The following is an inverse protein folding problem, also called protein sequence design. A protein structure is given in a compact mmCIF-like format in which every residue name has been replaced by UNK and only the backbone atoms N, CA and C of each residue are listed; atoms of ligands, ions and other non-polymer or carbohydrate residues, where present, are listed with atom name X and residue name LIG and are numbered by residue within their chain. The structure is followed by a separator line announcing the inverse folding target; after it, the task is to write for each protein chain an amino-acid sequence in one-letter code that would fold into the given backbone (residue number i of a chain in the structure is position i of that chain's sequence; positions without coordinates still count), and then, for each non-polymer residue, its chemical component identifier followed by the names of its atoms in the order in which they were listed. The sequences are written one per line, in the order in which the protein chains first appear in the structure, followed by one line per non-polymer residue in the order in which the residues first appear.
data_IF_476983373665
#
_entry.id   IF_476983373665
#
_cell.length_a   1.000
_cell.length_b   1.000
_cell.length_c   1.000
_cell.angle_alpha   90.00
_cell.angle_beta   90.00
_cell.angle_gamma   90.00
#
_symmetry.space_group_name_H-M   'P 1'
#
loop_
_entity.id
_entity.type
_entity.pdbx_description
1 polymer ?
#
# COMPACT_ATOMS: atom_id res chain seq x y z
N UNK A 1 64.00 18.43 56.52
CA UNK A 1 63.90 17.64 54.56
C UNK A 1 63.75 16.28 54.68
N UNK A 2 62.31 16.05 55.03
CA UNK A 2 61.38 14.80 55.10
C UNK A 2 60.21 14.98 54.59
N UNK A 3 59.71 16.42 53.78
CA UNK A 3 58.19 16.24 53.18
C UNK A 3 58.91 16.49 51.95
N UNK A 4 59.36 16.45 50.72
CA UNK A 4 59.87 16.32 49.77
C UNK A 4 60.07 15.02 48.98
N UNK A 5 60.51 13.92 50.08
CA UNK A 5 60.44 12.71 49.77
C UNK A 5 59.61 11.99 49.20
N UNK A 6 58.15 12.13 50.35
CA UNK A 6 56.54 11.67 50.37
C UNK A 6 55.96 12.20 49.30
N UNK A 7 56.28 13.01 48.92
CA UNK A 7 55.63 13.65 47.58
C UNK A 7 56.07 12.78 46.40
N UNK A 8 57.01 12.95 46.07
CA UNK A 8 58.25 12.12 45.02
C UNK A 8 57.66 10.72 44.71
N UNK A 9 57.29 9.88 45.83
CA UNK A 9 57.13 8.50 45.81
C UNK A 9 55.50 8.59 45.50
N UNK A 10 54.41 9.19 46.28
CA UNK A 10 53.28 9.08 45.87
C UNK A 10 52.92 9.88 44.10
N UNK A 11 53.64 10.69 43.55
CA UNK A 11 53.56 11.29 42.27
C UNK A 11 54.08 9.65 41.52
N UNK A 12 55.10 9.15 41.51
CA UNK A 12 55.90 7.77 40.94
C UNK A 12 54.71 6.86 40.98
N UNK A 13 54.10 6.54 42.31
CA UNK A 13 52.73 5.33 42.25
C UNK A 13 51.78 5.59 41.16
N UNK A 14 51.35 6.91 40.75
CA UNK A 14 50.52 7.51 40.03
C UNK A 14 51.07 6.91 38.66
N UNK A 15 52.00 7.26 38.34
CA UNK A 15 52.33 7.05 37.28
C UNK A 15 52.24 5.78 36.64
N UNK A 16 53.18 4.82 37.35
CA UNK A 16 53.16 3.21 37.31
C UNK A 16 51.54 2.49 36.89
N UNK A 17 50.52 3.43 37.60
CA UNK A 17 49.48 2.67 37.43
C UNK A 17 48.69 3.55 36.11
N UNK A 18 48.95 4.14 35.87
CA UNK A 18 48.78 4.88 34.56
C UNK A 18 49.57 4.75 33.01
N UNK A 19 50.53 3.51 33.48
CA UNK A 19 51.45 2.82 32.36
C UNK A 19 51.09 1.16 32.10
N UNK A 20 49.97 0.67 33.02
CA UNK A 20 49.80 -0.50 32.81
C UNK A 20 48.69 -0.68 31.90
N UNK A 21 47.94 -0.27 30.90
CA UNK A 21 46.82 -0.64 30.31
C UNK A 21 47.89 -0.57 28.72
N UNK A 22 48.74 -1.18 28.53
CA UNK A 22 48.95 -1.69 26.45
C UNK A 22 48.99 -3.02 27.11
N UNK A 23 48.66 -3.87 26.03
CA UNK A 23 48.12 -5.16 25.52
C UNK A 23 49.27 -5.55 25.56
N UNK A 24 48.51 -7.39 26.20
CA UNK A 24 49.33 -8.63 25.76
C UNK A 24 48.64 -9.30 24.22
N UNK A 25 50.06 -9.43 23.31
CA UNK A 25 49.06 -10.03 22.23
C UNK A 25 49.06 -11.56 22.18
N UNK A 26 47.59 -11.84 22.13
CA UNK A 26 47.18 -13.05 22.16
C UNK A 26 47.22 -13.11 20.65
N UNK A 27 47.48 -14.64 19.64
CA UNK A 27 47.35 -15.21 18.96
C UNK A 27 45.99 -15.18 17.99
N UNK A 28 46.29 -14.69 16.49
CA UNK A 28 45.69 -14.87 15.85
C UNK A 28 45.30 -16.17 15.53
N UNK A 29 44.34 -16.61 15.80
CA UNK A 29 43.50 -18.09 14.91
C UNK A 29 42.05 -17.85 14.50
N UNK A 30 41.65 -18.39 13.12
CA UNK A 30 40.07 -17.74 12.73
C UNK A 30 38.72 -17.92 13.24
N UNK A 31 38.21 -17.09 13.35
CA UNK A 31 36.47 -17.23 12.39
C UNK A 31 36.34 -15.81 12.55
N UNK A 32 35.64 -15.73 11.62
CA UNK A 32 34.47 -14.46 11.25
C UNK A 32 33.45 -14.63 12.17
N UNK A 33 33.49 -13.31 12.80
CA UNK A 33 32.12 -12.87 13.48
C UNK A 33 32.13 -11.43 12.99
N UNK A 34 31.15 -11.38 12.30
CA UNK A 34 30.55 -9.81 11.37
C UNK A 34 30.03 -9.04 13.13
N UNK A 35 30.40 -8.12 13.01
CA UNK A 35 29.80 -7.38 14.27
C UNK A 35 28.29 -7.20 13.96
N UNK A 36 27.82 -7.48 15.33
CA UNK A 36 26.10 -6.91 15.58
C UNK A 36 26.26 -5.19 15.35
N UNK A 37 25.86 -5.01 14.76
CA UNK A 37 25.54 -3.02 14.19
C UNK A 37 24.20 -2.96 15.48
N UNK A 38 24.68 -1.94 16.50
CA UNK A 38 23.11 -2.45 17.42
C UNK A 38 22.08 -1.21 16.71
N UNK A 39 21.37 -2.52 16.44
CA UNK A 39 19.45 -2.14 15.79
C UNK A 39 19.03 -1.34 16.91
N UNK A 40 18.91 -0.16 16.86
CA UNK A 40 17.39 1.18 17.42
C UNK A 40 16.64 0.11 17.13
N UNK A 41 16.10 0.09 18.58
CA UNK A 41 14.70 -0.58 18.93
C UNK A 41 13.65 0.14 18.20
N UNK A 42 13.29 -0.18 16.93
CA UNK A 42 12.46 -0.18 16.33
C UNK A 42 11.01 -0.72 17.03
N UNK A 43 9.54 0.00 17.41
CA UNK A 43 8.77 -0.07 18.23
C UNK A 43 7.91 -1.46 17.46
N UNK A 44 7.26 -2.47 18.60
CA UNK A 44 7.41 -3.71 18.11
C UNK A 44 6.41 -3.53 16.78
N UNK A 45 6.99 -4.48 16.23
CA UNK A 45 5.97 -4.37 14.23
C UNK A 45 4.98 -5.06 14.84
N UNK A 46 3.70 -3.99 14.85
CA UNK A 46 2.09 -4.24 15.09
C UNK A 46 1.29 -4.91 13.94
N UNK A 47 1.02 -5.79 14.07
CA UNK A 47 0.34 -6.70 13.08
C UNK A 47 -0.78 -5.77 11.70
N UNK A 48 -0.06 -5.90 10.94
CA UNK A 48 -0.59 -4.90 9.78
C UNK A 48 -2.07 -5.76 9.46
N UNK A 49 -3.09 -4.84 9.65
CA UNK A 49 -4.40 -5.12 9.43
C UNK A 49 -4.61 -5.49 7.88
N UNK A 50 -3.65 -5.04 6.80
CA UNK A 50 -3.94 -4.52 5.53
C UNK A 50 -5.13 -3.29 5.21
N UNK A 51 -5.92 -2.80 5.97
CA UNK A 51 -6.52 -2.07 5.98
C UNK A 51 -5.89 -0.48 5.41
N UNK A 52 -5.67 0.36 4.48
CA UNK A 52 -5.35 1.37 4.09
C UNK A 52 -4.97 3.24 5.05
N UNK A 53 -5.97 2.44 6.14
CA UNK A 53 -6.51 3.42 7.83
C UNK A 53 -5.64 2.55 8.80
N UNK A 54 -5.38 1.78 8.47
CA UNK A 54 -4.06 0.68 9.77
C UNK A 54 -3.77 1.45 10.57
N UNK A 55 -2.70 2.55 10.25
CA UNK A 55 -1.96 3.26 11.13
C UNK A 55 -3.09 4.47 11.79
N UNK A 56 -4.13 4.82 11.71
CA UNK A 56 -4.86 5.91 11.92
C UNK A 56 -5.69 4.82 13.03
N UNK A 57 -6.14 3.75 12.74
CA UNK A 57 -6.83 3.22 13.26
C UNK A 57 -6.30 2.60 14.98
N UNK A 58 -5.14 2.19 14.95
CA UNK A 58 -3.82 1.93 15.91
C UNK A 58 -3.24 2.96 16.41
N UNK A 59 -3.33 4.30 15.75
CA UNK A 59 -2.83 5.32 16.30
C UNK A 59 -4.22 5.79 17.36
N UNK A 60 -5.68 5.77 17.40
CA UNK A 60 -6.42 6.39 17.54
C UNK A 60 -6.72 5.26 19.01
N UNK A 61 -6.32 3.98 18.80
CA UNK A 61 -6.56 3.00 19.74
C UNK A 61 -5.58 3.06 21.36
N UNK A 62 -4.44 3.46 20.65
CA UNK A 62 -3.14 3.70 21.15
C UNK A 62 -3.25 4.95 22.57
N UNK A 63 -3.93 6.08 21.88
CA UNK A 63 -4.51 7.13 22.89
C UNK A 63 -5.89 6.72 23.65
N UNK A 64 -6.41 5.74 22.95
CA UNK A 64 -8.04 5.96 23.92
C UNK A 64 -7.26 4.91 25.08
N UNK A 65 -6.65 3.75 24.63
CA UNK A 65 -5.84 3.00 26.03
C UNK A 65 -5.08 3.49 27.00
N UNK A 66 -4.51 4.69 26.97
CA UNK A 66 -4.14 5.78 27.63
C UNK A 66 -4.74 5.85 28.76
N UNK A 67 -6.07 6.39 28.54
CA UNK A 67 -7.38 6.20 29.41
C UNK A 67 -7.42 5.47 30.33
N UNK A 68 -7.74 5.18 31.74
CA UNK A 68 -8.00 4.18 32.01
C UNK A 68 -9.32 3.46 32.53
N UNK A 69 -10.02 4.84 32.34
CA UNK A 69 -11.72 4.35 32.23
C UNK A 69 -11.75 3.80 30.72
N UNK A 70 -11.25 4.06 29.85
CA UNK A 70 -11.89 3.92 28.76
C UNK A 70 -10.89 2.34 28.57
N UNK A 71 -9.77 2.18 28.21
CA UNK A 71 -9.20 0.55 28.65
C UNK A 71 -9.85 -0.06 29.42
N UNK A 72 -10.03 0.21 30.83
CA UNK A 72 -11.66 -0.79 31.23
C UNK A 72 -12.87 -1.42 30.49
N UNK A 73 -13.06 -0.08 29.87
CA UNK A 73 -14.27 -0.73 29.34
C UNK A 73 -13.90 -1.23 27.37
N UNK A 74 -12.65 -1.06 27.22
CA UNK A 74 -12.50 -1.70 26.00
C UNK A 74 -12.59 -3.18 26.17
N UNK A 75 -11.83 -3.66 27.29
CA UNK A 75 -11.32 -5.33 27.68
C UNK A 75 -12.57 -5.49 28.23
N UNK A 76 -13.78 -5.13 28.92
CA UNK A 76 -15.05 -5.94 29.25
C UNK A 76 -15.94 -5.48 28.40
N UNK A 77 -15.67 -5.33 27.23
CA UNK A 77 -16.96 -5.31 26.04
C UNK A 77 -16.79 -6.39 25.36
N UNK A 78 -17.77 -6.91 24.94
CA UNK A 78 -18.06 -8.00 23.82
C UNK A 78 -18.15 -7.33 22.81
N UNK A 79 -17.31 -8.18 21.24
CA UNK A 79 -17.40 -7.59 20.50
C UNK A 79 -18.49 -7.14 19.53
N UNK A 80 -19.31 -7.82 19.71
CA UNK A 80 -21.19 -7.55 19.49
C UNK A 80 -21.44 -5.88 19.40
N UNK A 81 -21.13 -5.73 20.72
CA UNK A 81 -21.16 -4.43 21.94
C UNK A 81 -20.72 -3.27 21.04
N UNK A 82 -19.34 -3.66 20.59
CA UNK A 82 -18.00 -2.75 20.30
C UNK A 82 -19.17 -2.49 18.74
N UNK A 83 -19.74 -3.16 17.88
CA UNK A 83 -20.09 -3.36 16.85
C UNK A 83 -21.34 -2.27 16.83
N UNK A 84 -22.19 -2.27 17.79
CA UNK A 84 -23.01 -2.04 18.33
C UNK A 84 -22.85 -0.42 18.71
N UNK A 85 -21.88 0.19 18.60
CA UNK A 85 -21.20 1.40 18.97
C UNK A 85 -21.64 1.92 20.47
N UNK A 86 -21.82 0.96 21.67
CA UNK A 86 -21.70 1.23 22.63
C UNK A 86 -20.48 1.51 23.33
N UNK A 87 -18.95 1.33 22.70
CA UNK A 87 -17.81 1.88 22.96
C UNK A 87 -17.89 3.12 22.75
N UNK A 88 -17.97 3.95 21.24
CA UNK A 88 -18.07 4.72 20.60
C UNK A 88 -18.73 5.95 22.15
N UNK A 89 -19.55 5.18 22.40
CA UNK A 89 -20.55 6.50 23.50
C UNK A 89 -19.63 6.80 24.98
N UNK A 90 -18.61 5.95 24.82
CA UNK A 90 -17.30 6.05 26.25
C UNK A 90 -16.59 7.24 25.90
N UNK A 91 -16.87 7.55 24.76
CA UNK A 91 -15.69 8.34 24.66
C UNK A 91 -16.06 10.27 25.11
N UNK A 92 -17.21 10.33 25.58
CA UNK A 92 -17.75 11.28 26.46
C UNK A 92 -16.47 11.36 27.94
N UNK A 93 -16.79 10.32 28.29
CA UNK A 93 -15.76 10.15 29.51
C UNK A 93 -14.51 10.48 29.67
N UNK A 94 -13.74 10.19 28.24
CA UNK A 94 -11.93 10.05 28.53
C UNK A 94 -11.74 11.53 28.58
N UNK A 95 -10.46 11.84 29.21
CA UNK A 95 -9.61 12.59 29.87
C UNK A 95 -9.51 13.56 28.58
N UNK A 96 -9.56 15.05 29.09
CA UNK A 96 -9.66 16.19 28.63
C UNK A 96 -8.21 16.06 27.18
N UNK A 97 -6.92 15.39 27.60
CA UNK A 97 -5.79 15.35 27.15
C UNK A 97 -6.07 14.01 26.26
N UNK A 98 -6.23 13.70 26.41
CA UNK A 98 -6.85 11.85 25.33
C UNK A 98 -7.58 12.81 24.20
N UNK A 99 -8.60 13.56 24.31
CA UNK A 99 -9.37 14.26 23.58
C UNK A 99 -8.98 15.12 22.66
N UNK A 100 -7.82 15.97 23.39
CA UNK A 100 -6.87 17.01 22.31
C UNK A 100 -5.76 16.05 21.21
N UNK A 101 -5.64 14.91 21.49
CA UNK A 101 -4.46 14.18 20.97
C UNK A 101 -5.44 13.55 19.63
N UNK A 102 -6.91 12.78 19.83
CA UNK A 102 -7.83 12.39 19.07
C UNK A 102 -7.94 13.82 18.21
N UNK A 103 -8.09 14.65 18.29
CA UNK A 103 -8.40 15.92 17.85
C UNK A 103 -7.30 16.46 16.68
N UNK A 104 -6.27 15.88 17.34
CA UNK A 104 -4.81 16.32 16.48
C UNK A 104 -4.64 15.06 15.51
N UNK A 105 -5.34 13.87 16.04
CA UNK A 105 -5.04 12.93 14.89
C UNK A 105 -5.48 12.91 13.53
N UNK A 106 -7.02 13.31 14.27
CA UNK A 106 -8.05 13.37 13.22
C UNK A 106 -7.39 14.96 11.98
N UNK A 107 -7.47 15.61 12.74
CA UNK A 107 -6.45 16.61 11.45
C UNK A 107 -5.95 16.21 10.51
N UNK A 108 -4.63 15.65 11.28
CA UNK A 108 -3.06 15.16 10.45
C UNK A 108 -3.81 14.08 9.35
N UNK A 109 -4.88 13.01 9.70
CA UNK A 109 -5.56 12.26 8.95
C UNK A 109 -6.30 12.74 7.88
N UNK A 110 -7.22 13.74 8.16
CA UNK A 110 -7.68 14.76 7.39
C UNK A 110 -7.03 15.49 6.39
N UNK A 111 -5.62 15.69 6.84
CA UNK A 111 -4.84 16.25 5.49
C UNK A 111 -3.84 15.48 4.70
N UNK A 112 -3.44 14.28 5.21
CA UNK A 112 -3.13 13.13 4.48
C UNK A 112 -4.35 12.63 3.42
N UNK A 113 -5.34 12.48 3.91
CA UNK A 113 -6.25 12.36 2.77
C UNK A 113 -6.87 13.45 1.29
N UNK A 114 -6.65 14.46 2.23
CA UNK A 114 -6.87 16.09 1.09
C UNK A 114 -5.81 15.77 0.43
N UNK A 115 -4.73 15.26 0.24
CA UNK A 115 -3.19 15.34 -0.25
C UNK A 115 -2.94 13.94 -0.90
N UNK A 116 -3.65 12.84 -0.86
CA UNK A 116 -3.93 12.00 -1.59
C UNK A 116 -5.01 12.55 -2.72
N UNK A 117 -6.18 12.49 -2.17
CA UNK A 117 -7.41 13.20 -3.70
C UNK A 117 -6.48 14.33 -4.16
N UNK A 118 -5.68 15.44 -3.77
CA UNK A 118 -4.97 16.67 -4.95
C UNK A 118 -3.70 15.51 -5.61
N UNK A 119 -3.32 14.75 -5.35
CA UNK A 119 -2.25 13.82 -5.92
C UNK A 119 -2.95 13.15 -7.14
N UNK A 120 -4.28 12.35 -6.36
CA UNK A 120 -5.35 11.43 -7.50
C UNK A 120 -5.35 12.61 -8.87
N UNK A 121 -5.84 13.55 -8.22
CA UNK A 121 -6.28 14.68 -9.15
C UNK A 121 -5.13 15.17 -9.89
N UNK A 122 -4.32 15.60 -9.62
CA UNK A 122 -2.68 16.24 -10.13
C UNK A 122 -2.34 14.80 -11.12
N UNK A 123 -2.65 13.72 -11.20
CA UNK A 123 -2.48 12.66 -11.58
C UNK A 123 -3.47 12.40 -13.10
N UNK A 124 -5.16 12.78 -12.56
CA UNK A 124 -5.98 12.29 -13.59
C UNK A 124 -6.09 13.84 -14.27
N UNK A 125 -5.65 14.69 -13.99
CA UNK A 125 -6.12 16.24 -14.69
C UNK A 125 -5.43 16.79 -15.40
N UNK A 126 -4.71 15.25 -16.65
CA UNK A 126 -4.40 15.94 -17.20
C UNK A 126 -5.56 15.87 -18.86
N UNK A 127 -6.96 15.15 -18.31
CA UNK A 127 -7.63 15.21 -18.86
C UNK A 127 -8.86 15.39 -17.93
N UNK A 128 -9.87 16.13 -18.52
CA UNK A 128 -11.50 16.59 -17.73
C UNK A 128 -12.23 15.44 -17.84
N UNK A 129 -11.81 14.12 -16.89
CA UNK A 129 -12.27 13.17 -16.65
C UNK A 129 -13.40 13.58 -15.51
N UNK A 130 -14.58 13.35 -15.32
CA UNK A 130 -15.37 13.72 -13.99
C UNK A 130 -14.93 12.57 -13.01
N UNK A 131 -13.54 13.07 -12.14
CA UNK A 131 -13.29 11.93 -10.91
C UNK A 131 -14.56 11.34 -10.25
N UNK A 132 -14.30 10.27 -10.31
CA UNK A 132 -15.52 9.84 -9.23
C UNK A 132 -15.03 10.66 -7.60
N UNK A 133 -16.05 11.76 -7.83
CA UNK A 133 -15.80 12.16 -6.88
C UNK A 133 -16.45 10.92 -5.55
N UNK A 134 -17.63 10.29 -5.78
CA UNK A 134 -18.13 9.22 -4.84
C UNK A 134 -17.19 8.46 -4.37
N UNK A 135 -16.63 7.52 -5.70
CA UNK A 135 -15.49 6.74 -5.21
C UNK A 135 -14.44 7.08 -4.29
N UNK A 136 -14.04 8.29 -5.06
CA UNK A 136 -13.00 8.87 -3.63
C UNK A 136 -13.54 9.15 -2.31
N UNK A 137 -14.91 9.59 -2.22
CA UNK A 137 -15.22 9.96 -0.86
C UNK A 137 -15.74 8.21 -0.54
N UNK A 138 -15.54 7.27 -0.65
CA UNK A 138 -15.64 6.04 -0.23
C UNK A 138 -14.30 5.76 0.60
N UNK A 139 -13.08 6.19 0.09
CA UNK A 139 -12.01 6.36 0.98
C UNK A 139 -12.34 7.22 2.28
N UNK A 140 -13.21 7.53 2.45
CA UNK A 140 -13.31 8.91 4.00
C UNK A 140 -14.54 7.84 4.91
N UNK A 141 -15.34 7.11 4.37
CA UNK A 141 -16.33 6.59 5.03
C UNK A 141 -16.59 6.15 6.37
N UNK A 142 -14.96 5.85 6.87
CA UNK A 142 -14.39 5.86 8.57
C UNK A 142 -14.29 6.84 8.83
N UNK A 143 -14.67 8.15 8.40
CA UNK A 143 -14.28 9.49 8.91
C UNK A 143 -15.43 10.60 8.96
N UNK A 144 -15.90 10.97 9.76
CA UNK A 144 -16.79 12.59 9.37
C UNK A 144 -15.73 13.69 8.92
N UNK A 145 -15.98 13.56 7.31
CA UNK A 145 -15.23 15.02 6.69
C UNK A 145 -15.60 16.33 6.95
N UNK A 146 -17.11 16.29 6.99
CA UNK A 146 -17.79 17.45 7.26
C UNK A 146 -17.50 18.60 8.72
N UNK A 147 -16.31 17.99 9.56
CA UNK A 147 -16.52 17.99 11.11
C UNK A 147 -14.22 17.76 10.64
N UNK A 148 -13.50 18.54 10.12
CA UNK A 148 -12.19 17.93 9.58
C UNK A 148 -11.75 18.18 11.21
N UNK A 149 -11.98 19.02 12.72
CA UNK A 149 -11.33 19.25 13.20
C UNK A 149 -11.52 18.77 14.81
N UNK A 150 -12.89 18.45 15.06
CA UNK A 150 -13.00 17.46 16.12
C UNK A 150 -12.93 15.88 16.11
N UNK A 151 -12.73 15.40 16.68
CA UNK A 151 -12.80 13.70 17.04
C UNK A 151 -14.26 13.63 17.92
N UNK A 152 -15.54 13.63 17.51
CA UNK A 152 -16.05 12.96 18.19
C UNK A 152 -17.05 11.42 18.04
N UNK A 153 -17.76 11.19 19.27
CA UNK A 153 -18.27 9.60 19.13
C UNK A 153 -18.72 9.25 17.74
N UNK A 154 -19.01 9.77 16.60
CA UNK A 154 -19.69 9.38 15.81
C UNK A 154 -18.61 9.29 14.48
N UNK A 155 -17.39 9.53 15.01
CA UNK A 155 -15.83 9.46 14.34
C UNK A 155 -15.65 8.12 14.84
N UNK A 156 -15.40 7.84 16.00
CA UNK A 156 -14.92 6.53 16.55
C UNK A 156 -16.21 5.37 16.33
N UNK A 157 -16.91 5.62 16.38
CA UNK A 157 -18.15 4.45 15.71
C UNK A 157 -18.39 4.47 14.19
N UNK A 158 -18.02 5.61 13.45
CA UNK A 158 -17.26 5.15 11.85
C UNK A 158 -16.29 3.97 12.14
N UNK A 159 -14.77 4.72 12.33
CA UNK A 159 -14.07 4.11 12.32
C UNK A 159 -13.58 2.56 13.13
N UNK A 160 -14.70 2.17 14.08
CA UNK A 160 -14.71 1.40 14.59
C UNK A 160 -15.33 0.22 13.13
N UNK A 161 -16.73 0.37 13.21
CA UNK A 161 -17.78 -0.09 11.90
C UNK A 161 -17.18 -0.53 10.94
N UNK A 162 -16.56 0.48 9.88
CA UNK A 162 -15.68 0.77 8.76
C UNK A 162 -14.43 -0.27 8.98
N UNK A 163 -13.68 -0.45 10.12
CA UNK A 163 -12.46 -1.60 10.73
C UNK A 163 -13.10 -3.01 10.31
N UNK A 164 -14.34 -3.17 11.56
CA UNK A 164 -14.69 -4.41 11.15
C UNK A 164 -15.23 -4.96 10.13
N UNK A 165 -16.17 -3.96 9.31
CA UNK A 165 -16.71 -4.48 8.10
C UNK A 165 -15.66 -4.42 6.81
N UNK A 166 -14.31 -3.49 6.62
CA UNK A 166 -13.55 -3.75 6.04
C UNK A 166 -12.68 -5.00 6.13
N UNK A 167 -12.66 -5.60 7.67
CA UNK A 167 -11.73 -6.36 7.72
C UNK A 167 -12.74 -7.88 7.66
N UNK A 168 -13.85 -8.11 7.84
CA UNK A 168 -14.97 -8.90 7.46
C UNK A 168 -14.98 -9.32 6.14
N UNK A 169 -14.57 -8.13 5.35
CA UNK A 169 -14.42 -8.57 3.83
C UNK A 169 -13.07 -8.18 3.09
N UNK A 170 -12.36 -8.37 3.47
CA UNK A 170 -11.12 -7.84 2.84
C UNK A 170 -10.80 -9.66 2.00
N UNK A 171 -10.78 -10.51 2.89
CA UNK A 171 -10.60 -11.75 2.19
C UNK A 171 -11.60 -11.47 0.81
N UNK A 172 -12.62 -11.72 0.92
CA UNK A 172 -13.72 -11.43 -0.03
C UNK A 172 -13.37 -10.43 -1.13
N UNK A 173 -13.02 -9.36 -1.13
CA UNK A 173 -12.82 -8.07 -1.47
C UNK A 173 -11.50 -8.61 -2.95
N UNK A 174 -10.56 -9.00 -1.96
CA UNK A 174 -9.44 -9.75 -2.75
C UNK A 174 -9.30 -10.69 -3.50
N UNK A 175 -10.18 -11.93 -3.21
CA UNK A 175 -10.87 -13.09 -4.27
C UNK A 175 -11.50 -12.34 -5.15
N UNK A 176 -12.24 -11.15 -4.98
CA UNK A 176 -13.06 -10.35 -6.46
C UNK A 176 -12.22 -9.50 -7.50
N UNK A 177 -11.17 -9.09 -6.50
CA UNK A 177 -9.99 -8.46 -7.23
C UNK A 177 -9.18 -9.43 -8.30
N UNK A 178 -8.82 -10.33 -7.39
CA UNK A 178 -7.82 -11.69 -8.57
C UNK A 178 -8.64 -12.08 -9.27
N UNK A 179 -9.95 -12.34 -9.07
CA UNK A 179 -11.12 -12.70 -10.23
C UNK A 179 -10.92 -12.13 -11.44
N UNK A 180 -11.20 -10.39 -11.36
CA UNK A 180 -11.14 -9.51 -12.25
C UNK A 180 -9.91 -9.82 -12.79
N UNK A 181 -8.56 -10.02 -12.17
CA UNK A 181 -7.29 -9.93 -12.89
C UNK A 181 -7.00 -10.79 -13.96
N UNK A 182 -7.58 -12.06 -13.69
CA UNK A 182 -7.48 -13.41 -14.51
C UNK A 182 -8.50 -13.17 -15.73
N UNK A 183 -9.64 -12.89 -15.19
CA UNK A 183 -10.30 -12.43 -16.06
C UNK A 183 -10.12 -11.28 -17.41
N UNK A 184 -9.20 -9.88 -16.98
CA UNK A 184 -8.80 -9.14 -17.59
C UNK A 184 -6.93 -10.16 -18.86
N UNK A 185 -6.43 -10.70 -17.94
CA UNK A 185 -5.75 -11.66 -18.63
C UNK A 185 -5.96 -12.33 -19.51
N UNK A 186 -7.11 -13.18 -19.14
CA UNK A 186 -7.65 -14.06 -20.57
C UNK A 186 -8.32 -12.95 -21.39
N UNK A 187 -9.30 -12.08 -21.17
CA UNK A 187 -9.19 -10.99 -22.27
C UNK A 187 -8.69 -10.68 -23.05
N UNK A 188 -7.57 -9.75 -22.66
CA UNK A 188 -6.31 -9.43 -22.98
C UNK A 188 -5.92 -11.08 -24.13
N UNK A 189 -5.62 -11.64 -23.53
CA UNK A 189 -5.09 -13.04 -24.60
C UNK A 189 -6.22 -13.26 -25.66
N UNK A 190 -7.41 -13.43 -25.21
CA UNK A 190 -8.31 -13.30 -26.62
C UNK A 190 -8.53 -12.48 -27.61
N UNK A 191 -8.02 -10.88 -27.17
CA UNK A 191 -8.09 -9.93 -28.19
C UNK A 191 -6.60 -10.04 -28.65
N UNK A 192 -5.64 -10.86 -28.25
CA UNK A 192 -4.47 -10.87 -29.11
C UNK A 192 -4.27 -11.71 -30.30
N UNK A 193 -5.10 -12.68 -29.78
CA UNK A 193 -4.91 -14.23 -30.72
C UNK A 193 -6.01 -13.67 -31.77
N UNK A 194 -7.01 -12.59 -31.79
CA UNK A 194 -7.94 -11.82 -33.10
C UNK A 194 -7.27 -10.92 -33.41
N UNK A 195 -5.92 -10.37 -33.22
CA UNK A 195 -5.26 -9.77 -34.16
C UNK A 195 -3.95 -10.43 -35.30
N UNK A 196 -3.66 -11.64 -34.47
CA UNK A 196 -2.70 -12.70 -35.32
C UNK A 196 -3.68 -13.23 -36.42
N UNK A 197 -2.35 -13.64 -37.34
CA UNK A 197 -2.99 -14.80 -38.78
C UNK A 197 -3.25 -16.00 -37.99
N UNK A 198 -3.61 -16.84 -39.11
CA UNK A 198 -3.60 -18.28 -38.73
C UNK A 198 -2.11 -18.88 -38.39
N UNK A 199 -1.33 -18.73 -38.67
CA UNK A 199 -0.17 -19.12 -38.44
C UNK A 199 0.92 -18.78 -37.23
N UNK A 200 0.27 -17.34 -36.79
CA UNK A 200 0.75 -16.49 -35.57
C UNK A 200 -0.89 -17.12 -34.09
N UNK A 201 -1.80 -17.40 -34.46
CA UNK A 201 -2.66 -17.82 -33.68
C UNK A 201 -2.24 -18.99 -32.80
N UNK A 202 -1.83 -19.78 -33.93
CA UNK A 202 -1.48 -21.57 -33.20
C UNK A 202 -0.11 -21.46 -32.72
N UNK A 203 1.02 -20.56 -33.10
CA UNK A 203 1.73 -20.79 -32.37
C UNK A 203 1.81 -19.92 -31.07
N UNK A 204 1.44 -18.85 -31.01
CA UNK A 204 0.96 -18.27 -29.37
C UNK A 204 -0.08 -19.74 -28.57
N UNK A 205 -1.15 -20.25 -29.25
CA UNK A 205 -1.71 -21.22 -28.64
C UNK A 205 -0.51 -22.48 -28.31
N UNK A 206 0.08 -23.24 -28.72
CA UNK A 206 1.55 -23.81 -28.88
C UNK A 206 2.30 -23.39 -27.26
N UNK A 207 2.59 -22.11 -27.56
CA UNK A 207 3.33 -21.10 -26.55
C UNK A 207 2.51 -21.30 -25.08
N UNK A 208 1.52 -20.93 -24.95
CA UNK A 208 0.56 -21.10 -23.80
C UNK A 208 0.43 -22.60 -23.25
N UNK A 209 0.47 -23.19 -24.20
CA UNK A 209 0.16 -24.74 -23.83
C UNK A 209 1.38 -24.95 -23.23
N UNK A 210 2.29 -24.91 -23.38
CA UNK A 210 3.45 -25.09 -22.85
C UNK A 210 4.02 -24.73 -21.66
N UNK A 211 3.54 -23.08 -21.67
CA UNK A 211 3.55 -22.16 -20.30
C UNK A 211 3.45 -23.09 -19.03
N UNK A 212 1.85 -23.11 -19.69
CA UNK A 212 0.86 -23.91 -18.65
C UNK A 212 1.37 -25.69 -18.28
N UNK A 213 2.32 -26.25 -18.82
CA UNK A 213 2.71 -27.54 -18.65
C UNK A 213 3.75 -27.28 -17.92
N UNK A 214 4.04 -26.24 -18.01
CA UNK A 214 6.13 -26.13 -17.51
C UNK A 214 5.60 -25.40 -15.73
N UNK A 215 4.69 -24.65 -15.60
CA UNK A 215 3.93 -24.39 -14.14
C UNK A 215 3.42 -25.62 -13.51
N UNK A 216 2.89 -26.10 -14.30
CA UNK A 216 2.05 -27.85 -13.73
C UNK A 216 3.05 -28.70 -13.25
N UNK A 217 4.66 -28.69 -13.60
CA UNK A 217 5.51 -29.61 -13.58
C UNK A 217 6.47 -28.73 -12.06
N UNK A 218 5.74 -28.55 -11.39
CA UNK A 218 6.20 -28.56 -10.23
C UNK A 218 6.28 -29.61 -8.58
N UNK A 219 7.16 -29.89 -8.26
CA UNK A 219 7.42 -30.63 -6.85
C UNK A 219 5.86 -30.50 -5.89
N UNK A 220 5.38 -31.69 -5.34
CA UNK A 220 4.15 -31.74 -5.34
C UNK A 220 4.42 -30.88 -3.46
N UNK A 221 2.87 -30.23 -3.70
CA UNK A 221 3.04 -29.00 -2.51
C UNK A 221 2.24 -30.13 -1.38
N UNK A 222 2.46 -29.79 0.24
CA UNK A 222 1.59 -30.29 1.22
C UNK A 222 0.66 -29.68 1.58
N UNK A 223 -0.22 -30.53 2.18
CA UNK A 223 -2.18 -29.49 2.44
C UNK A 223 -1.38 -28.16 3.81
N UNK A 224 -1.77 -27.23 3.46
CA UNK A 224 -1.33 -26.23 4.44
C UNK A 224 -2.23 -26.19 6.01
N UNK A 225 -1.17 -25.91 6.70
CA UNK A 225 -1.26 -26.35 8.55
C UNK A 225 -1.03 -27.79 8.78
N UNK A 226 -0.71 -28.55 7.59
CA UNK A 226 -0.32 -29.87 7.68
C UNK A 226 0.97 -30.49 8.28
N UNK A 227 1.31 -31.68 9.22
CA UNK A 227 2.44 -31.92 9.56
C UNK A 227 3.34 -31.93 9.13
N UNK A 228 3.15 -32.65 7.64
CA UNK A 228 4.22 -32.59 6.66
C UNK A 228 4.88 -31.20 6.00
N UNK A 229 3.75 -30.03 6.09
CA UNK A 229 4.46 -28.82 6.07
C UNK A 229 5.10 -28.58 6.98
N UNK A 230 4.75 -28.37 7.99
CA UNK A 230 5.33 -28.10 9.38
C UNK A 230 6.69 -28.44 9.49
N UNK A 231 7.05 -29.65 9.33
CA UNK A 231 7.91 -30.13 9.08
C UNK A 231 8.84 -30.05 8.28
N UNK A 232 8.40 -29.70 7.06
CA UNK A 232 9.53 -29.12 5.96
C UNK A 232 9.84 -27.79 6.28
N UNK A 233 9.06 -26.61 7.33
CA UNK A 233 9.56 -25.54 7.66
C UNK A 233 10.51 -25.79 8.92
N UNK A 234 10.55 -26.61 9.24
CA UNK A 234 11.44 -27.06 10.49
C UNK A 234 12.29 -27.70 10.18
N UNK A 235 12.48 -28.60 8.97
CA UNK A 235 14.00 -28.87 8.40
C UNK A 235 14.61 -27.88 7.59
N UNK A 236 14.33 -26.71 7.06
CA UNK A 236 14.14 -26.48 5.76
C UNK A 236 14.87 -24.76 6.11
N UNK A 237 13.93 -24.28 6.84
CA UNK A 237 14.12 -22.87 7.59
C UNK A 237 14.56 -22.94 9.02
N UNK A 238 14.72 -24.08 10.07
CA UNK A 238 15.02 -23.72 11.07
C UNK A 238 15.95 -25.10 11.53
N UNK A 239 16.40 -25.76 10.34
CA UNK A 239 17.85 -26.54 10.43
C UNK A 239 17.75 -27.95 11.54
N UNK A 240 16.28 -27.89 11.98
CA UNK A 240 16.04 -28.87 13.04
C UNK A 240 15.48 -30.55 12.47
N UNK A 241 15.92 -31.56 12.82
CA UNK A 241 15.75 -32.82 12.72
C UNK A 241 14.04 -33.21 12.45
N UNK A 242 13.67 -33.47 11.40
CA UNK A 242 11.99 -33.71 11.56
C UNK A 242 12.14 -34.69 12.17
N UNK A 243 12.37 -35.87 12.73
CA UNK A 243 12.39 -36.96 13.43
C UNK A 243 11.67 -36.14 15.14
N UNK A 244 12.90 -35.17 15.34
CA UNK A 244 12.24 -34.16 16.56
C UNK A 244 11.19 -33.41 16.74
N UNK A 245 10.38 -33.18 15.86
CA UNK A 245 8.93 -32.37 15.53
C UNK A 245 8.18 -32.43 16.92
N UNK A 246 8.11 -31.42 17.14
CA UNK A 246 7.38 -30.92 18.47
C UNK A 246 6.58 -29.57 18.23
N UNK A 247 5.23 -29.81 17.95
CA UNK A 247 4.35 -28.75 17.87
C UNK A 247 4.44 -27.48 18.67
N UNK A 248 5.00 -27.91 20.46
CA UNK A 248 4.53 -26.81 20.93
C UNK A 248 5.93 -26.04 20.87
N UNK A 249 6.97 -25.95 20.23
CA UNK A 249 8.18 -25.67 19.71
C UNK A 249 8.26 -25.12 19.16
N UNK A 250 7.86 -25.78 17.58
CA UNK A 250 7.35 -25.27 16.69
C UNK A 250 6.72 -23.56 16.42
N UNK A 251 5.27 -24.19 17.38
CA UNK A 251 4.62 -22.16 17.27
C UNK A 251 5.90 -21.43 17.97
N UNK A 252 6.04 -21.65 19.61
CA UNK A 252 7.14 -20.54 20.06
C UNK A 252 8.26 -20.45 19.31
N UNK A 253 9.07 -21.14 17.63
CA UNK A 253 9.97 -20.93 16.48
C UNK A 253 9.44 -19.82 16.12
N UNK A 254 8.20 -20.02 16.03
CA UNK A 254 7.53 -19.21 14.34
C UNK A 254 6.52 -17.78 14.97
N UNK A 255 6.24 -17.93 16.89
CA UNK A 255 5.86 -16.30 17.05
C UNK A 255 7.12 -15.32 17.23
N UNK A 256 6.79 -14.64 16.06
CA UNK A 256 7.86 -13.97 15.96
C UNK A 256 8.25 -12.66 16.58
N UNK A 257 6.89 -12.24 17.36
CA UNK A 257 7.08 -11.02 17.99
C UNK A 257 6.89 -11.60 19.56
N UNK A 258 6.57 -12.67 19.78
CA UNK A 258 6.61 -13.35 21.01
C UNK A 258 5.34 -13.28 21.92
N UNK A 259 4.10 -12.87 20.94
CA UNK A 259 2.78 -12.78 21.88
C UNK A 259 1.75 -13.58 22.26
N UNK A 260 2.16 -14.98 22.09
CA UNK A 260 1.51 -16.11 22.22
C UNK A 260 0.25 -16.30 21.13
N UNK A 261 0.29 -15.87 19.89
CA UNK A 261 -0.65 -16.30 19.09
C UNK A 261 0.31 -16.14 17.83
N UNK A 262 -0.72 -16.90 16.81
CA UNK A 262 -0.05 -16.62 15.02
C UNK A 262 -1.27 -15.59 15.09
N UNK A 263 -0.55 -14.56 14.58
CA UNK A 263 -1.12 -13.61 13.49
C UNK A 263 -1.20 -14.15 12.15
N UNK A 264 -2.10 -13.48 10.95
CA UNK A 264 -2.27 -14.01 9.50
C UNK A 264 -0.44 -13.66 9.13
N UNK A 265 -0.35 -12.86 8.98
CA UNK A 265 1.44 -12.99 8.46
C UNK A 265 2.09 -14.38 8.83
N UNK A 266 2.00 -14.46 10.45
CA UNK A 266 2.67 -15.18 10.95
C UNK A 266 2.79 -16.55 10.19
N UNK A 267 1.49 -16.93 9.78
CA UNK A 267 0.80 -18.24 9.28
C UNK A 267 1.46 -17.66 7.58
N UNK A 268 1.17 -17.13 7.22
CA UNK A 268 1.32 -16.48 5.59
C UNK A 268 2.98 -16.93 5.48
N UNK A 269 4.02 -16.74 6.52
CA UNK A 269 5.41 -16.88 6.47
C UNK A 269 5.48 -18.54 6.00
N UNK A 270 4.77 -19.11 7.09
CA UNK A 270 5.10 -20.13 6.95
C UNK A 270 4.20 -20.96 5.50
N UNK A 271 3.80 -20.68 4.85
CA UNK A 271 3.33 -21.06 3.40
C UNK A 271 4.09 -20.61 2.16
N UNK A 272 5.55 -19.92 2.83
CA UNK A 272 6.65 -19.28 1.75
C UNK A 272 7.44 -20.23 1.17
N UNK A 273 7.56 -21.74 1.66
CA UNK A 273 8.62 -22.72 1.40
C UNK A 273 7.37 -23.52 0.74
N UNK A 274 6.25 -23.53 0.36
CA UNK A 274 5.35 -24.20 0.13
C UNK A 274 4.87 -23.75 -1.56
N UNK A 275 4.93 -22.33 -1.73
CA UNK A 275 4.76 -21.59 -2.81
C UNK A 275 6.05 -21.61 -3.53
N UNK A 276 7.28 -21.50 -2.80
CA UNK A 276 8.31 -21.46 -3.76
C UNK A 276 8.59 -23.17 -4.42
N UNK A 277 7.87 -23.75 -4.47
CA UNK A 277 7.96 -25.24 -4.89
C UNK A 277 7.26 -24.87 -6.76
N UNK A 278 5.91 -24.08 -6.27
CA UNK A 278 5.29 -23.47 -7.41
C UNK A 278 5.62 -22.52 -8.54
N UNK A 279 6.17 -21.41 -7.89
CA UNK A 279 5.98 -20.13 -8.46
C UNK A 279 7.09 -19.80 -8.35
N UNK A 280 8.25 -19.34 -8.99
CA UNK A 280 10.07 -18.21 -9.37
C UNK A 280 9.50 -17.10 -9.62
N UNK A 281 9.91 -16.13 -9.26
CA UNK A 281 9.95 -14.99 -9.71
C UNK A 281 10.38 -14.66 -10.75
N UNK A 282 11.70 -15.51 -11.20
CA UNK A 282 12.78 -15.37 -12.55
C UNK A 282 12.08 -16.30 -13.52
N UNK A 283 10.76 -17.13 -13.47
CA UNK A 283 10.05 -17.95 -15.15
C UNK A 283 9.30 -17.09 -15.10
N UNK A 284 8.94 -17.21 -16.33
CA UNK A 284 7.75 -16.28 -17.08
C UNK A 284 6.27 -16.87 -17.37
N UNK A 285 6.53 -18.23 -16.85
CA UNK A 285 5.11 -18.92 -16.46
C UNK A 285 4.71 -18.73 -15.55
N UNK A 286 5.13 -18.34 -14.76
CA UNK A 286 4.79 -17.99 -12.72
C UNK A 286 4.39 -16.98 -12.82
N UNK A 287 2.97 -16.43 -12.60
CA UNK A 287 2.57 -15.28 -12.03
C UNK A 287 2.67 -14.95 -10.82
N UNK A 288 3.33 -13.92 -9.96
CA UNK A 288 3.36 -13.32 -8.97
C UNK A 288 1.94 -12.98 -8.05
N UNK A 289 1.35 -12.70 -8.66
CA UNK A 289 -0.05 -12.59 -8.68
C UNK A 289 -1.01 -13.73 -8.34
N UNK A 290 -0.97 -14.74 -8.84
CA UNK A 290 -1.82 -16.07 -8.51
C UNK A 290 -0.86 -16.31 -7.01
N UNK A 291 0.32 -16.57 -6.94
CA UNK A 291 1.43 -17.14 -5.53
C UNK A 291 0.96 -16.75 -4.45
N UNK A 292 0.12 -15.05 -4.54
CA UNK A 292 0.14 -14.28 -3.03
C UNK A 292 -1.69 -14.79 -3.41
N UNK A 293 -2.21 -15.02 -4.21
CA UNK A 293 -3.56 -15.32 -4.19
C UNK A 293 -3.75 -16.85 -3.51
N UNK A 294 -2.72 -17.53 -4.04
CA UNK A 294 -2.60 -18.91 -3.19
C UNK A 294 -2.38 -19.03 -1.63
N UNK A 295 -1.22 -17.91 -1.19
CA UNK A 295 -1.21 -17.82 -0.32
C UNK A 295 -1.92 -17.56 1.28
N UNK A 296 -3.14 -16.56 0.20
CA UNK A 296 -4.64 -15.92 0.83
C UNK A 296 -5.03 -17.44 0.91
N UNK A 297 -5.65 -17.72 0.42
CA UNK A 297 -6.57 -19.23 0.11
C UNK A 297 -5.81 -20.34 1.06
N UNK A 298 -4.35 -19.96 1.50
CA UNK A 298 -3.98 -21.17 2.30
C UNK A 298 -4.06 -20.87 3.90
N UNK A 299 -3.77 -19.70 3.72
CA UNK A 299 -4.18 -18.88 5.13
C UNK A 299 -5.19 -19.24 5.38
N UNK A 300 -6.62 -18.78 4.97
CA UNK A 300 -7.70 -18.69 5.45
C UNK A 300 -8.00 -20.22 5.69
N UNK A 301 -7.60 -20.84 4.69
CA UNK A 301 -8.13 -22.58 4.85
C UNK A 301 -7.76 -23.01 6.39
N UNK A 302 -6.45 -22.60 6.56
CA UNK A 302 -5.78 -22.95 7.93
C UNK A 302 -6.94 -21.91 9.02
N UNK A 303 -6.39 -20.73 9.25
CA UNK A 303 -7.42 -20.05 10.01
C UNK A 303 -9.31 -20.67 9.82
N UNK A 304 -9.64 -20.85 9.30
CA UNK A 304 -10.80 -21.95 9.15
C UNK A 304 -10.86 -22.97 9.80
N UNK A 305 -10.06 -23.62 9.86
CA UNK A 305 -9.96 -25.28 10.40
C UNK A 305 -9.30 -24.81 12.28
N UNK A 306 -8.54 -24.17 12.24
CA UNK A 306 -7.93 -23.75 13.97
C UNK A 306 -8.50 -22.89 14.44
N UNK A 307 -8.72 -21.50 13.81
CA UNK A 307 -9.18 -20.47 14.84
C UNK A 307 -10.45 -20.50 15.16
N UNK A 308 -10.55 -20.90 16.23
CA UNK A 308 -12.24 -21.64 16.90
C UNK A 308 -13.02 -20.28 17.37
N UNK A 309 -12.21 -19.18 17.74
CA UNK A 309 -13.24 -18.16 18.58
C UNK A 309 -13.46 -17.59 17.72
N UNK A 310 -12.79 -17.56 16.39
CA UNK A 310 -13.35 -16.31 15.35
C UNK A 310 -12.20 -15.48 15.14
N UNK A 311 -11.68 -14.93 15.90
CA UNK A 311 -10.69 -13.44 16.41
C UNK A 311 -9.38 -13.32 15.87
N UNK A 312 -9.08 -14.12 14.36
CA UNK A 312 -8.55 -14.10 13.63
C UNK A 312 -6.72 -14.40 13.93
N UNK A 313 -6.63 -14.92 15.47
CA UNK A 313 -5.11 -15.27 16.11
C UNK A 313 -5.39 -16.36 16.72
N UNK A 314 -4.39 -17.47 15.69
CA UNK A 314 -4.33 -18.92 16.54
C UNK A 314 -3.59 -18.92 17.96
N UNK A 315 -4.28 -18.90 19.06
CA UNK A 315 -3.73 -19.02 19.99
C UNK A 315 -3.06 -20.73 19.99
N UNK A 316 -1.53 -21.10 21.13
CA UNK A 316 -0.87 -22.28 20.92
C UNK A 316 -2.29 -23.07 21.51
N UNK A 317 -3.05 -23.36 22.55
CA UNK A 317 -4.21 -24.44 22.71
C UNK A 317 -5.05 -24.50 21.72
N UNK A 318 -5.66 -23.51 20.94
CA UNK A 318 -6.46 -24.22 19.65
C UNK A 318 -5.13 -24.88 18.47
N UNK A 319 -3.31 -24.30 18.43
CA UNK A 319 -2.79 -25.06 17.47
C UNK A 319 -2.53 -26.63 18.36
N UNK A 320 -2.52 -26.19 19.25
CA UNK A 320 -2.08 -28.08 19.82
C UNK A 320 -3.26 -28.91 19.94
N UNK A 321 -4.56 -28.45 19.81
CA UNK A 321 -6.09 -28.97 19.49
C UNK A 321 -6.06 -28.99 17.63
N UNK A 322 -5.72 -28.55 17.06
CA UNK A 322 -5.27 -29.14 15.85
C UNK A 322 -4.56 -29.96 15.18
N UNK A 323 -2.97 -30.04 15.87
CA UNK A 323 -2.40 -30.79 15.60
C UNK A 323 -2.78 -32.06 16.22
N UNK A 324 -3.80 -32.75 16.67
CA UNK A 324 -4.35 -34.06 17.18
C UNK A 324 -5.45 -34.21 16.22
N UNK A 325 -6.07 -33.58 15.35
CA UNK A 325 -6.98 -33.64 14.19
C UNK A 325 -6.85 -34.86 13.18
N UNK A 326 -7.15 -35.48 12.26
CA UNK A 326 -7.36 -36.14 11.49
C UNK A 326 -6.45 -35.48 10.18
N UNK A 327 -7.00 -34.48 9.70
CA UNK A 327 -7.09 -33.73 9.31
C UNK A 327 -5.50 -33.41 9.25
N UNK A 328 -4.86 -32.62 10.41
CA UNK A 328 -3.37 -32.67 10.61
C UNK A 328 -2.53 -33.55 9.83
N UNK A 329 -2.94 -35.17 10.42
CA UNK A 329 -1.91 -36.22 10.23
C UNK A 329 -2.13 -36.94 9.19
N UNK A 330 -3.34 -36.88 8.47
CA UNK A 330 -3.45 -37.92 7.05
C UNK A 330 -4.13 -36.45 6.08
N UNK A 331 -3.83 -35.21 6.11
CA UNK A 331 -3.97 -34.36 5.05
C UNK A 331 -4.61 -34.95 3.56
N UNK A 332 -5.47 -34.33 3.06
CA UNK A 332 -5.95 -34.50 1.59
C UNK A 332 -5.17 -33.52 0.48
N UNK A 333 -5.16 -34.08 -0.23
CA UNK A 333 -4.13 -33.16 -1.52
C UNK A 333 -4.46 -31.76 -1.67
N UNK A 334 -3.64 -30.48 -1.48
CA UNK A 334 -4.12 -29.33 -1.88
C UNK A 334 -4.00 -29.25 -3.69
N UNK A 335 -5.58 -28.66 -3.70
CA UNK A 335 -5.85 -28.14 -4.83
C UNK A 335 -5.43 -26.71 -5.41
N UNK A 336 -4.50 -26.63 -6.13
CA UNK A 336 -3.71 -25.08 -6.72
C UNK A 336 -4.88 -24.32 -7.97
N UNK A 337 -4.88 -23.19 -7.46
CA UNK A 337 -5.41 -22.25 -8.74
C UNK A 337 -5.12 -22.50 -10.07
N UNK A 338 -4.30 -23.57 -10.60
CA UNK A 338 -4.11 -23.87 -11.57
C UNK A 338 -5.58 -25.04 -11.70
N UNK A 339 -5.83 -25.91 -10.69
CA UNK A 339 -7.33 -26.82 -10.94
C UNK A 339 -8.43 -26.34 -10.50
N UNK A 340 -8.30 -25.17 -9.45
CA UNK A 340 -9.68 -24.57 -9.62
C UNK A 340 -9.66 -23.16 -10.14
N UNK A 341 -10.44 -23.22 -11.00
CA UNK A 341 -10.78 -21.69 -11.81
C UNK A 341 -11.56 -20.64 -11.39
N UNK A 342 -10.95 -19.26 -11.21
CA UNK A 342 -11.27 -18.17 -10.12
C UNK A 342 -12.92 -17.47 -10.70
N UNK A 343 -12.86 -18.22 -11.82
CA UNK A 343 -13.93 -17.35 -12.35
C UNK A 343 -14.88 -18.59 -13.54
N UNK A 344 -16.31 -18.85 -13.70
CA UNK A 344 -17.09 -19.00 -14.40
C UNK A 344 -16.98 -18.51 -16.00
N UNK A 345 -17.49 -19.79 -17.02
CA UNK A 345 -17.59 -19.35 -18.61
C UNK A 345 -18.83 -18.04 -18.27
N UNK A 346 -19.83 -18.15 -17.52
CA UNK A 346 -21.02 -17.09 -17.42
C UNK A 346 -20.35 -15.55 -17.14
N UNK A 347 -19.49 -15.87 -15.84
CA UNK A 347 -19.14 -14.50 -15.24
C UNK A 347 -17.67 -13.98 -16.24
N UNK A 348 -17.19 -14.40 -17.45
CA UNK A 348 -16.34 -14.28 -18.09
C UNK A 348 -16.95 -13.46 -19.43
N UNK A 349 -18.56 -13.87 -19.59
CA UNK A 349 -19.22 -13.52 -20.73
C UNK A 349 -19.64 -11.98 -20.22
N UNK A 350 -20.30 -11.91 -19.13
CA UNK A 350 -21.16 -10.67 -18.50
C UNK A 350 -19.41 -9.83 -18.22
N UNK A 351 -18.65 -10.25 -18.08
CA UNK A 351 -17.29 -9.27 -18.23
C UNK A 351 -16.65 -9.06 -19.41
N UNK A 352 -17.06 -9.51 -20.12
CA UNK A 352 -16.63 -9.04 -21.64
C UNK A 352 -17.89 -7.69 -22.17
N UNK A 353 -18.59 -8.32 -21.76
CA UNK A 353 -19.84 -7.42 -22.12
C UNK A 353 -19.57 -5.98 -21.42
N UNK A 354 -19.51 -6.27 -20.41
CA UNK A 354 -19.12 -5.18 -19.53
C UNK A 354 -18.24 -4.13 -20.07
N UNK A 355 -16.94 -4.16 -20.16
CA UNK A 355 -15.86 -3.83 -21.41
C UNK A 355 -16.30 -3.62 -22.33
N UNK A 356 -16.88 -4.20 -23.23
CA UNK A 356 -17.90 -3.51 -24.50
C UNK A 356 -18.82 -2.20 -24.09
N UNK A 357 -19.24 -2.32 -23.52
CA UNK A 357 -20.16 -1.08 -23.11
C UNK A 357 -19.79 0.09 -22.53
N UNK A 358 -18.41 -0.04 -21.86
CA UNK A 358 -17.28 0.87 -21.33
C UNK A 358 -17.02 1.49 -22.12
N UNK A 359 -15.95 0.60 -23.32
CA UNK A 359 -15.69 0.98 -24.52
C UNK A 359 -16.84 1.82 -25.40
N UNK A 360 -17.75 1.53 -25.55
CA UNK A 360 -18.63 2.30 -26.50
C UNK A 360 -19.19 3.56 -25.75
N UNK A 361 -19.15 3.67 -24.38
CA UNK A 361 -19.31 5.38 -23.61
C UNK A 361 -18.43 6.34 -23.51
N UNK A 362 -17.15 5.37 -23.23
CA UNK A 362 -15.62 5.95 -23.88
C UNK A 362 -15.48 6.85 -24.90
N UNK A 363 -15.81 5.99 -26.30
CA UNK A 363 -15.59 6.48 -27.63
C UNK A 363 -16.68 7.63 -27.48
N UNK A 364 -18.41 6.98 -27.08
CA UNK A 364 -18.98 8.44 -27.72
C UNK A 364 -18.25 9.75 -26.76
N UNK A 365 -17.76 9.28 -25.28
CA UNK A 365 -17.03 10.73 -24.79
C UNK A 365 -15.89 11.64 -25.35
N UNK A 366 -15.26 10.65 -25.95
CA UNK A 366 -14.17 10.93 -26.98
C UNK A 366 -14.08 11.88 -28.00
N UNK A 367 -15.71 11.33 -28.52
CA UNK A 367 -16.04 12.01 -29.53
C UNK A 367 -17.09 13.66 -29.49
N UNK A 368 -17.37 13.42 -28.53
CA UNK A 368 -17.97 14.64 -27.76
C UNK A 368 -17.28 16.05 -27.61
N UNK A 369 -16.01 15.08 -26.87
CA UNK A 369 -14.82 16.06 -26.47
C UNK A 369 -14.17 16.37 -27.15
N UNK A 370 -14.28 15.73 -28.81
CA UNK A 370 -13.35 16.51 -29.93
C UNK A 370 -14.48 16.98 -30.98
N UNK A 371 -15.24 16.93 -30.34
CA UNK A 371 -16.86 18.17 -31.28
C UNK A 371 -16.35 19.59 -30.07
N UNK A 372 -16.50 19.29 -28.69
CA UNK A 372 -16.22 20.35 -27.90
C UNK A 372 -14.75 21.57 -28.23
N UNK A 373 -14.04 20.73 -28.18
CA UNK A 373 -12.60 21.29 -28.86
C UNK A 373 -12.76 21.77 -30.17
N UNK A 374 -12.82 21.13 -30.97
CA UNK A 374 -13.55 22.07 -32.61
C UNK A 374 -14.02 22.93 -32.46
N UNK A 375 -15.03 23.08 -31.77
CA UNK A 375 -16.26 23.85 -31.22
C UNK A 375 -15.12 25.44 -30.72
N UNK A 376 -14.22 24.94 -29.34
CA UNK A 376 -13.55 26.19 -28.79
C UNK A 376 -12.23 26.84 -30.18
N UNK A 377 -11.96 25.50 -30.38
CA UNK A 377 -10.80 26.27 -31.69
C UNK A 377 -11.67 27.34 -32.72
N UNK A 378 -12.51 27.20 -33.35
CA UNK A 378 -13.63 28.22 -33.74
C UNK A 378 -13.73 29.17 -32.75
N UNK A 379 -14.17 29.52 -31.81
CA UNK A 379 -14.33 30.48 -31.13
C UNK A 379 -13.36 31.04 -30.54
N UNK A 380 -11.95 30.70 -30.58
CA UNK A 380 -10.88 31.10 -30.28
C UNK A 380 -10.09 31.58 -31.76
N UNK A 381 -10.75 31.43 -32.66
CA UNK A 381 -9.78 32.37 -34.16
C UNK A 381 -11.16 33.15 -34.69
N UNK A 382 -12.38 32.92 -33.87
CA UNK A 382 -13.45 34.21 -34.19
C UNK A 382 -13.13 35.61 -33.01
N UNK A 383 -12.31 34.85 -31.77
CA UNK A 383 -11.77 36.14 -30.82
C UNK A 383 -10.77 36.76 -31.41
N UNK A 384 -10.16 36.11 -31.70
CA UNK A 384 -8.49 36.40 -32.86
C UNK A 384 -9.19 38.07 -33.58
N UNK A 385 -9.97 37.35 -34.72
CA UNK A 385 -10.30 37.17 -35.89
C UNK A 385 -11.12 39.39 -35.19
N UNK A 386 -11.92 39.22 -34.23
CA UNK A 386 -12.32 40.59 -33.68
C UNK A 386 -10.98 41.22 -32.82
N UNK A 387 -9.90 40.77 -32.57
CA UNK A 387 -9.38 41.70 -31.99
C UNK A 387 -8.48 42.13 -32.69
N UNK A 388 -7.52 41.64 -33.75
CA UNK A 388 -7.34 42.08 -34.98
C UNK A 388 -8.25 43.62 -35.58
N UNK A 389 -9.65 42.88 -35.62
CA UNK A 389 -10.42 44.44 -36.26
C UNK A 389 -10.69 45.18 -35.45
N UNK A 390 -10.71 45.25 -33.67
CA UNK A 390 -10.56 46.41 -32.75
C UNK A 390 -9.04 47.22 -32.77
N UNK A 391 -8.08 46.54 -32.79
CA UNK A 391 -6.91 46.97 -32.82
C UNK A 391 -6.55 47.52 -34.26
N UNK A 392 -7.01 47.14 -35.78
CA UNK A 392 -7.17 48.19 -37.00
C UNK A 392 -7.91 49.63 -36.70
N UNK A 393 -8.84 49.53 -36.08
CA UNK A 393 -10.20 50.29 -35.44
C UNK A 393 -9.22 51.38 -34.16
N UNK A 394 -8.57 51.08 -33.64
CA UNK A 394 -7.51 51.69 -32.41
C UNK A 394 -6.36 52.39 -33.33
N UNK A 395 -5.51 52.20 -33.64
CA UNK A 395 -4.77 51.98 -34.96
C UNK A 395 -5.81 53.71 -35.81
N UNK A 396 -6.62 53.53 -36.13
CA UNK A 396 -7.01 54.56 -37.57
C UNK A 396 -7.83 55.63 -36.43
N UNK A 397 -7.68 55.26 -35.25
CA UNK A 397 -8.60 56.19 -34.20
C UNK A 397 -7.21 57.02 -33.85
N UNK A 398 -6.48 56.61 -33.11
CA UNK A 398 -5.25 57.24 -32.80
C UNK A 398 -4.20 57.50 -33.78
N UNK A 399 -4.49 57.50 -35.12
CA UNK A 399 -3.86 57.86 -36.61
C UNK A 399 -4.44 59.35 -37.16
N UNK A 400 -5.91 59.40 -36.52
CA UNK A 400 -6.68 60.53 -36.95
C UNK A 400 -6.69 61.82 -35.57
N UNK A 401 -6.52 61.09 -34.37
CA UNK A 401 -5.84 62.25 -33.40
C UNK A 401 -4.60 62.62 -33.14
N UNK A 402 -3.46 62.12 -34.45
CA UNK A 402 -2.33 62.72 -34.50
C UNK A 402 -2.43 63.76 -35.87
N UNK A 403 -3.32 63.99 -36.43
CA UNK A 403 -3.40 64.62 -37.70
C UNK A 403 -3.99 65.88 -37.52
N UNK A 404 -5.00 66.09 -35.98
CA UNK A 404 -5.75 66.92 -35.49
C UNK A 404 -4.99 68.21 -34.98
N UNK A 405 -3.47 67.87 -34.49
CA UNK A 405 -2.70 68.33 -33.45
C UNK A 405 -1.12 68.81 -33.99
N UNK A 406 -1.11 68.62 -34.93
CA UNK A 406 -0.22 69.66 -35.90
C UNK A 406 -0.67 70.89 -37.29
N UNK A 407 -0.99 71.85 -37.05
CA UNK A 407 -0.99 72.80 -37.58
C UNK A 407 0.04 73.83 -37.24
N UNK A 408 1.31 74.27 -37.71
CA UNK A 408 2.13 74.58 -36.94
C UNK A 408 2.17 75.86 -38.29
N UNK A 409 1.96 77.63 -37.83
CA UNK A 409 2.44 78.45 -38.51
C UNK A 409 3.43 78.49 -39.52
N UNK A 410 3.61 78.98 -40.93
CA UNK A 410 4.57 79.26 -42.00
C UNK A 410 5.12 80.65 -41.37
N UNK A 411 6.69 80.45 -40.85
CA UNK A 411 7.59 81.61 -41.17
C UNK A 411 8.90 81.29 -41.61
N UNK A 412 9.37 82.49 -42.80
CA UNK A 412 10.40 82.40 -43.56
C UNK A 412 11.47 82.10 -43.62
N UNK A 413 11.99 81.62 -44.59
CA UNK A 413 13.61 80.96 -44.69
C UNK A 413 14.44 82.43 -44.99
N UNK A 414 15.55 82.58 -44.08
CA UNK A 414 16.65 83.77 -45.03
C UNK A 414 17.70 82.87 -45.21
N UNK A 415 18.33 83.37 -46.00
CA UNK A 415 19.81 82.32 -46.43
C UNK A 415 21.04 82.80 -45.89
N UNK A 416 21.90 82.02 -45.42
CA UNK A 416 23.55 82.73 -46.04
C UNK A 416 24.33 81.67 -45.35
N UNK A 417 24.53 80.32 -45.93
CA UNK A 417 26.18 80.73 -46.65
C UNK A 417 27.62 80.65 -45.86
N UNK A 418 27.98 79.49 -46.20
CA UNK A 418 29.92 79.63 -46.62
C UNK A 418 30.62 79.43 -44.55
N UNK A 419 31.64 78.54 -44.45
CA UNK A 419 32.75 78.51 -44.51
C UNK A 419 32.83 76.57 -44.48
N UNK A 420 33.65 76.85 -45.14
CA UNK A 420 34.99 75.22 -45.90
C UNK A 420 35.48 75.36 -44.28
N UNK A 421 35.66 74.03 -43.60
CA UNK A 421 37.50 73.72 -43.59
C UNK A 421 37.07 72.21 -43.83
N UNK A 422 38.12 71.24 -44.23
CA UNK A 422 38.63 70.22 -44.60
C UNK A 422 39.46 69.87 -42.74
N UNK A 423 39.52 68.66 -42.31
CA UNK A 423 39.92 67.95 -41.58
C UNK A 423 38.96 66.83 -40.96
#
# INVERSE_FOLDING_TARGET
MSWSRVLQTRCLLLLVHLLCFEGVPISVDKTKVNQLEDKTSEPPQSVDTGLHYDRYLREVIDFLEKDQHFREKLHNTDMEDIKMGKLAKELDFVSHHVRTQLDELKRQEVSRLRTLIKAKQDIEGGNDIAVDHQALLKQFEYLNHMNPHTFEVEDLDRLIKSATSDLENYDKERHEEFKKYEMTKEHERREHLKTLDDEGRKKEEEHYEEMKKKHADHPKVNHPGSQNQFKEVWEEADGLDPEDFDPKTFFNLHDSNGDGFFDEQELEALFTKELEKIYDPTNEEDDMVEMEEERLRMREHVMNEVDTNKDRLVSLEEFLVATKKKEFLEPDSWETLEQNQAYTDEEMLEFEEHLAQQEEDLNQRASDLQKQRDELERQQEQLNAQKVELQQVLWEVVGKHHIFTVIPETSHASNSDIVRHEG
#
